data_IF_570599415243
#
_entry.id   IF_570599415243
#
_cell.length_a   1.000
_cell.length_b   1.000
_cell.length_c   1.000
_cell.angle_alpha   90.00
_cell.angle_beta   90.00
_cell.angle_gamma   90.00
#
_symmetry.space_group_name_H-M   'P 1'
#
loop_
_entity.id
_entity.type
_entity.pdbx_description
1 polymer ?
#
# COMPACT_ATOMS: atom_id res chain seq x y z
N UNK A 1 -8.74 1.51 16.99
CA UNK A 1 -9.33 2.25 15.75
C UNK A 1 -9.69 1.44 14.64
N UNK A 2 -10.93 1.82 14.01
CA UNK A 2 -12.05 1.32 13.16
C UNK A 2 -12.24 2.27 11.67
N UNK A 3 -11.67 1.79 10.74
CA UNK A 3 -12.55 2.41 9.47
C UNK A 3 -12.30 1.91 8.10
N UNK A 4 -12.47 0.81 8.15
CA UNK A 4 -12.84 -0.51 6.83
C UNK A 4 -13.70 -0.88 6.59
N UNK A 5 -14.12 -1.40 8.41
CA UNK A 5 -15.53 -1.69 8.78
C UNK A 5 -15.53 -2.04 10.42
N UNK A 6 -16.79 -1.74 10.58
CA UNK A 6 -16.49 -2.00 12.78
C UNK A 6 -15.87 -3.00 12.93
N UNK A 7 -15.39 -4.10 12.44
CA UNK A 7 -14.47 -4.87 12.82
C UNK A 7 -12.96 -4.87 11.83
N UNK A 8 -12.23 -5.13 12.60
CA UNK A 8 -11.29 -5.53 11.95
C UNK A 8 -11.16 -6.95 11.24
N UNK A 9 -10.65 -7.37 10.15
CA UNK A 9 -10.52 -8.70 9.40
C UNK A 9 -9.28 -8.25 8.93
N UNK A 10 -8.79 -10.40 8.75
CA UNK A 10 -7.48 -10.89 8.23
C UNK A 10 -7.74 -10.99 6.97
N UNK A 11 -6.51 -10.56 5.67
CA UNK A 11 -6.60 -10.47 4.90
C UNK A 11 -5.03 -11.83 4.61
N UNK A 12 -4.96 -12.63 3.28
CA UNK A 12 -3.79 -13.00 3.09
C UNK A 12 -3.36 -12.77 1.72
N UNK A 13 -1.88 -13.07 1.76
CA UNK A 13 -1.51 -12.27 0.37
C UNK A 13 -1.84 -12.76 -0.61
N UNK A 14 -2.63 -14.07 -0.76
CA UNK A 14 -3.26 -15.19 -1.22
C UNK A 14 -4.32 -14.48 -1.82
N UNK A 15 -4.82 -14.13 -1.36
CA UNK A 15 -6.51 -12.90 -1.40
C UNK A 15 -6.23 -12.17 -1.89
N UNK A 16 -4.85 -11.28 -2.00
CA UNK A 16 -4.11 -10.09 -3.18
C UNK A 16 -4.58 -10.76 -4.48
N UNK A 17 -3.64 -11.90 -4.44
CA UNK A 17 -3.63 -12.20 -5.72
C UNK A 17 -4.94 -12.78 -6.52
N UNK A 18 -6.06 -13.03 -5.79
CA UNK A 18 -7.10 -12.90 -6.43
C UNK A 18 -7.64 -11.82 -7.33
N UNK A 19 -7.49 -10.99 -6.62
CA UNK A 19 -7.33 -9.52 -7.46
C UNK A 19 -6.97 -8.84 -8.97
N UNK A 20 -7.78 -8.25 -9.57
CA UNK A 20 -7.09 -7.56 -11.22
C UNK A 20 -5.51 -7.12 -10.47
N UNK A 21 -4.22 -7.36 -10.83
CA UNK A 21 -3.12 -7.04 -10.56
C UNK A 21 -2.96 -6.02 -12.00
N UNK A 22 -1.82 -5.16 -11.21
CA UNK A 22 -1.37 -4.02 -12.05
C UNK A 22 0.24 -4.43 -12.29
N UNK A 23 1.07 -4.35 -13.45
CA UNK A 23 2.90 -4.31 -13.15
C UNK A 23 3.24 -2.67 -13.98
N UNK A 24 3.69 -2.01 -12.64
CA UNK A 24 3.80 -0.33 -13.28
C UNK A 24 5.07 0.01 -12.60
N UNK A 25 5.61 0.78 -13.83
CA UNK A 25 7.29 1.47 -13.57
C UNK A 25 7.14 2.21 -12.52
N UNK A 26 7.92 2.30 -11.27
CA UNK A 26 7.41 3.01 -10.07
C UNK A 26 8.80 4.03 -9.55
N UNK A 27 8.91 5.23 -9.79
CA UNK A 27 10.16 5.97 -9.05
C UNK A 27 9.70 6.86 -7.95
N UNK A 28 10.42 6.74 -6.84
CA UNK A 28 10.54 7.38 -5.52
C UNK A 28 12.13 8.22 -5.31
N UNK A 29 11.91 9.44 -4.68
CA UNK A 29 13.51 10.10 -3.89
C UNK A 29 13.36 9.83 -2.60
N UNK A 30 14.42 8.95 -2.23
CA UNK A 30 15.04 9.26 -0.84
C UNK A 30 15.07 10.18 -0.09
N UNK A 31 15.20 10.25 1.02
CA UNK A 31 15.56 10.70 2.33
C UNK A 31 17.26 12.08 1.44
N UNK A 32 17.98 11.59 1.32
CA UNK A 32 19.36 11.68 0.51
C UNK A 32 19.69 12.23 -0.88
N UNK A 33 18.35 12.58 -1.32
CA UNK A 33 17.67 12.97 -2.93
C UNK A 33 18.37 11.82 -3.85
N UNK A 34 18.65 10.36 -3.65
CA UNK A 34 18.84 9.29 -4.48
C UNK A 34 17.42 8.73 -4.88
N UNK A 35 17.53 8.90 -6.51
CA UNK A 35 16.37 8.75 -7.24
C UNK A 35 16.13 7.11 -6.98
N UNK A 36 14.81 6.16 -6.79
CA UNK A 36 14.71 4.77 -6.66
C UNK A 36 13.86 4.46 -8.22
N UNK A 37 13.66 3.36 -8.56
CA UNK A 37 12.97 2.93 -9.59
C UNK A 37 13.07 1.70 -9.26
N UNK A 38 11.38 0.46 -9.81
CA UNK A 38 11.30 -0.52 -9.52
C UNK A 38 9.88 -0.64 -10.12
N UNK A 39 9.84 -1.80 -11.07
CA UNK A 39 8.55 -2.42 -11.49
C UNK A 39 8.22 -3.16 -10.14
N UNK A 40 6.97 -2.66 -9.45
CA UNK A 40 5.22 -3.11 -8.83
C UNK A 40 4.78 -3.51 -9.23
N UNK A 41 4.38 -5.22 -8.86
CA UNK A 41 3.39 -6.10 -9.57
C UNK A 41 2.14 -6.19 -8.31
N UNK A 42 0.84 -6.14 -8.10
CA UNK A 42 0.36 -5.68 -7.06
C UNK A 42 -0.74 -5.39 -7.80
N UNK A 43 -2.39 -5.75 -6.90
CA UNK A 43 -3.51 -4.92 -6.88
C UNK A 43 -3.56 -3.45 -6.78
N UNK A 44 -4.13 -2.35 -7.18
CA UNK A 44 -4.67 -1.19 -6.31
C UNK A 44 -5.32 -1.43 -5.10
N UNK A 45 -4.95 -0.44 -4.40
CA UNK A 45 -5.90 -0.40 -3.03
C UNK A 45 -7.09 -0.14 -3.07
N UNK A 46 -7.21 0.58 -4.41
CA UNK A 46 -8.18 1.30 -4.95
C UNK A 46 -9.19 0.11 -5.18
N UNK A 47 -8.54 -0.76 -6.00
CA UNK A 47 -9.20 -2.08 -6.50
C UNK A 47 -9.58 -3.43 -5.06
N UNK A 48 -8.69 -3.35 -4.22
CA UNK A 48 -8.81 -3.75 -3.26
C UNK A 48 -10.17 -3.48 -2.34
N UNK A 49 -10.22 -2.14 -1.82
CA UNK A 49 -11.20 -1.24 -1.04
C UNK A 49 -12.98 -1.43 -1.97
N UNK A 50 -12.62 -1.74 -3.14
CA UNK A 50 -14.20 -1.84 -3.78
C UNK A 50 -14.62 -3.11 -3.32
N UNK A 51 -14.05 -3.69 -3.30
CA UNK A 51 -14.55 -5.03 -2.72
C UNK A 51 -15.31 -5.39 -1.36
N UNK A 52 -14.97 -3.94 -0.62
CA UNK A 52 -16.08 -3.59 0.39
C UNK A 52 -16.94 -2.27 0.30
N UNK A 53 -17.28 -2.15 -0.92
CA UNK A 53 -17.64 -0.72 -1.63
C UNK A 53 -17.03 0.75 -1.12
N UNK A 54 -15.97 0.65 -0.67
CA UNK A 54 -15.25 1.65 -0.67
C UNK A 54 -14.57 2.12 -1.67
N UNK A 55 -13.51 3.48 -1.53
CA UNK A 55 -12.55 4.12 -2.26
C UNK A 55 -11.50 4.58 -1.92
N UNK A 56 -10.32 4.58 -2.10
CA UNK A 56 -9.12 5.18 -1.47
C UNK A 56 -9.38 6.52 -1.46
N UNK A 57 -10.10 7.25 -1.75
CA UNK A 57 -10.35 8.62 -1.42
C UNK A 57 -11.29 9.06 -0.51
N UNK A 58 -12.00 8.13 0.12
CA UNK A 58 -13.59 7.98 0.83
C UNK A 58 -12.53 7.92 2.29
N UNK A 59 -11.40 8.00 2.47
CA UNK A 59 -10.61 8.08 3.55
C UNK A 59 -9.83 9.19 3.71
N UNK A 60 -10.04 9.75 5.13
CA UNK A 60 -8.81 10.83 5.44
C UNK A 60 -7.17 10.34 5.75
N UNK A 61 -7.59 9.44 5.88
CA UNK A 61 -5.94 8.84 6.35
C UNK A 61 -5.85 7.25 6.35
N UNK A 62 -4.68 6.69 5.82
CA UNK A 62 -4.92 5.57 5.57
C UNK A 62 -2.91 5.08 6.33
N UNK A 63 -3.44 4.41 7.71
CA UNK A 63 -2.20 3.86 8.57
C UNK A 63 -1.69 2.57 8.09
N UNK A 64 -0.36 2.63 7.90
CA UNK A 64 -0.21 0.86 7.40
C UNK A 64 1.27 0.98 8.64
N UNK A 65 0.78 -0.45 8.98
CA UNK A 65 2.11 -1.00 9.99
C UNK A 65 3.10 -1.77 9.39
N UNK A 66 4.33 -2.37 9.76
CA UNK A 66 5.10 -3.51 9.04
C UNK A 66 5.36 -4.14 10.41
N UNK A 67 5.74 -5.30 9.54
CA UNK A 67 6.62 -6.14 10.77
C UNK A 67 8.19 -5.83 11.98
N UNK A 68 8.44 -4.66 11.60
CA UNK A 68 9.38 -3.95 11.71
C UNK A 68 9.58 -2.97 12.72
N UNK A 69 8.12 -3.01 13.26
CA UNK A 69 7.22 -1.75 13.76
C UNK A 69 7.01 -0.19 13.47
N UNK A 70 7.78 -0.13 12.16
CA UNK A 70 7.67 0.58 11.23
C UNK A 70 6.14 0.84 10.57
N UNK A 71 6.04 2.66 10.86
CA UNK A 71 4.33 2.97 10.59
C UNK A 71 4.21 4.14 9.86
N UNK A 72 3.75 3.51 8.69
CA UNK A 72 3.73 5.19 7.93
C UNK A 72 1.61 5.97 7.44
N UNK A 73 2.04 6.99 7.60
CA UNK A 73 0.48 7.52 7.78
C UNK A 73 0.57 8.05 5.83
N UNK A 74 -0.26 7.87 5.11
CA UNK A 74 -0.66 8.18 3.62
C UNK A 74 -2.45 9.22 3.87
N UNK A 75 -1.58 10.41 3.84
CA UNK A 75 -2.57 11.78 3.91
C UNK A 75 -3.49 12.00 2.98
N UNK A 76 -4.94 12.45 2.58
CA UNK A 76 -5.74 12.35 1.98
C UNK A 76 -5.38 12.95 0.96
N UNK A 77 -4.21 13.57 0.79
CA UNK A 77 -3.55 14.41 -0.85
C UNK A 77 -3.44 13.27 -1.73
N UNK A 78 -2.54 12.59 -1.12
CA UNK A 78 -2.24 11.12 -1.51
C UNK A 78 -3.12 9.87 -2.05
N UNK A 79 -4.15 9.86 -1.31
CA UNK A 79 -4.97 9.02 -0.98
C UNK A 79 -6.25 9.45 -2.54
N UNK A 80 -6.07 11.08 -2.66
CA UNK A 80 -6.83 11.19 -4.02
C UNK A 80 -6.30 10.86 -4.72
N UNK A 81 -4.72 10.94 -5.01
CA UNK A 81 -4.31 11.79 -6.23
C UNK A 81 -3.61 10.78 -7.07
N UNK A 82 -3.05 9.65 -5.99
CA UNK A 82 -1.79 8.97 -6.31
C UNK A 82 -2.54 7.40 -6.41
N UNK A 83 -2.23 6.46 -7.48
CA UNK A 83 -2.66 5.10 -7.37
C UNK A 83 -1.10 4.85 -6.32
N UNK A 84 -2.00 3.80 -5.58
CA UNK A 84 -1.48 3.20 -4.49
C UNK A 84 -1.19 1.21 -4.50
N UNK A 85 0.21 0.88 -4.85
CA UNK A 85 -0.45 -0.77 -5.23
C UNK A 85 0.60 -1.33 -4.06
N UNK A 86 -0.22 -2.48 -3.76
CA UNK A 86 -0.07 -3.34 -3.26
C UNK A 86 0.46 -4.48 -3.11
N UNK A 87 1.82 -4.14 -3.38
CA UNK A 87 3.11 -4.97 -4.50
C UNK A 87 3.46 -5.92 -3.94
N UNK A 88 3.21 -7.37 -4.25
CA UNK A 88 4.32 -9.10 -3.69
C UNK A 88 5.01 -9.31 -4.41
N UNK A 89 5.40 -8.35 -5.98
CA UNK A 89 6.23 -9.22 -6.93
C UNK A 89 7.48 -7.46 -6.74
N UNK A 90 8.03 -7.53 -7.33
CA UNK A 90 9.18 -6.12 -7.56
C UNK A 90 10.09 -6.58 -8.20
N UNK A 91 10.37 -6.18 -9.08
CA UNK A 91 11.17 -6.30 -10.78
C UNK A 91 11.25 -7.72 -10.98
N UNK A 92 10.28 -8.33 -11.47
CA UNK A 92 9.54 -9.57 -11.76
C UNK A 92 9.91 -10.58 -10.59
N UNK A 93 11.00 -10.37 -9.43
CA UNK A 93 10.90 -11.19 -8.36
C UNK A 93 9.58 -11.10 -7.42
N UNK A 94 9.36 -12.44 -6.35
CA UNK A 94 8.84 -11.99 -4.88
C UNK A 94 9.92 -11.25 -4.09
N UNK A 95 8.93 -10.96 -3.24
CA UNK A 95 9.26 -10.13 -2.19
C UNK A 95 10.07 -11.16 -1.45
N UNK A 96 11.73 -10.29 -1.26
CA UNK A 96 12.21 -10.91 0.14
C UNK A 96 11.63 -11.15 1.30
N UNK A 97 12.07 -12.29 2.01
CA UNK A 97 11.35 -12.44 3.36
C UNK A 97 11.00 -11.80 4.14
N UNK A 98 12.31 -10.54 3.93
CA UNK A 98 11.80 -9.43 5.51
C UNK A 98 10.66 -8.73 4.93
N UNK A 99 10.76 -8.61 3.47
CA UNK A 99 10.03 -7.28 2.98
C UNK A 99 8.33 -8.13 2.46
N UNK A 100 8.50 -9.01 2.71
CA UNK A 100 7.08 -10.03 2.31
C UNK A 100 5.83 -9.49 3.80
N UNK A 101 4.74 -9.78 4.08
CA UNK A 101 4.05 -10.28 3.03
C UNK A 101 3.92 -9.45 2.34
N UNK A 102 3.70 -8.27 2.13
CA UNK A 102 3.55 -7.07 1.22
C UNK A 102 4.44 -5.60 1.34
N UNK A 103 4.65 -5.56 0.25
CA UNK A 103 5.35 -3.54 -0.01
C UNK A 103 4.10 -2.82 -0.57
N UNK A 104 4.13 -1.76 0.09
CA UNK A 104 2.93 -0.32 -0.72
C UNK A 104 4.50 0.28 -1.48
N UNK A 105 3.78 0.44 -2.71
CA UNK A 105 4.39 1.73 -3.70
C UNK A 105 3.52 2.56 -4.42
N UNK A 106 4.03 3.54 -3.90
CA UNK A 106 3.29 4.91 -4.59
C UNK A 106 4.14 5.61 -5.28
N UNK A 107 4.02 5.36 -6.78
CA UNK A 107 4.63 6.84 -7.42
C UNK A 107 4.47 7.77 -7.67
N UNK A 108 5.88 8.44 -7.90
CA UNK A 108 5.56 10.13 -7.53
C UNK A 108 5.84 10.81 -5.96
N UNK A 109 6.18 9.86 -5.10
CA UNK A 109 6.26 10.47 -3.93
C UNK A 109 7.18 10.24 -3.11
N UNK A 110 7.62 10.43 -2.09
CA UNK A 110 8.71 10.28 -1.12
C UNK A 110 9.05 8.29 -0.70
N UNK A 111 10.22 8.31 -0.88
CA UNK A 111 10.23 6.37 -0.57
C UNK A 111 9.85 6.42 0.41
N UNK A 112 9.61 7.20 2.27
CA UNK A 112 9.51 6.93 3.14
C UNK A 112 7.93 6.45 3.28
N UNK A 113 7.12 6.69 2.30
CA UNK A 113 5.59 6.20 1.89
C UNK A 113 5.65 4.70 1.20
N UNK A 114 6.68 4.01 0.95
CA UNK A 114 7.06 2.99 0.29
C UNK A 114 7.48 1.76 1.64
N UNK A 115 6.28 1.59 2.82
CA UNK A 115 6.52 0.35 3.44
C UNK A 115 6.78 -0.81 3.02
N UNK A 116 7.83 -1.66 3.58
CA UNK A 116 7.81 -2.99 3.63
C UNK A 116 7.22 -3.49 4.50
N UNK A 117 6.91 -5.01 4.27
CA UNK A 117 6.50 -5.97 4.75
C UNK A 117 5.53 -5.61 6.37
N UNK A 118 4.27 -5.04 5.23
CA UNK A 118 3.68 -4.23 5.64
C UNK A 118 2.12 -5.78 6.18
N UNK A 119 1.92 -5.69 7.38
CA UNK A 119 1.13 -6.48 8.24
C UNK A 119 -0.64 -5.92 8.52
N UNK A 120 -0.55 -4.48 8.67
CA UNK A 120 -1.59 -3.84 9.72
C UNK A 120 -2.02 -2.74 8.90
N UNK A 121 -3.04 -2.42 8.49
CA UNK A 121 -4.00 -0.96 7.45
C UNK A 121 -5.05 -0.63 8.55
N UNK A 122 -4.61 0.52 8.66
CA UNK A 122 -6.06 0.78 9.83
C UNK A 122 -6.35 1.89 8.88
N UNK A 123 -7.89 2.75 8.57
CA UNK A 123 -8.10 3.49 7.50
C UNK A 123 -9.28 4.25 8.34
N UNK A 124 -8.64 5.77 8.20
CA UNK A 124 -9.78 6.75 9.08
C UNK A 124 -10.56 7.88 7.83
N UNK A 125 -11.49 8.05 8.63
CA UNK A 125 -12.54 8.61 7.94
C UNK A 125 -12.91 10.13 8.50
N UNK A 126 -12.82 11.30 7.91
CA UNK A 126 -13.47 12.10 8.51
C UNK A 126 -14.45 12.08 9.08
N UNK A 127 -15.59 12.78 10.34
CA UNK A 127 -16.64 12.76 11.03
C UNK A 127 -17.26 13.61 9.86
#
# INVERSE_FOLDING_TARGET
>A
MQGLQEKSFAITQSDLKKLPAVTKACSATRANGEKISVDATGPLLNTFMRQFGNKQKDFSRIHFTSKDKYSVDIPHNILANRPIILAYIINGKPLPNDWQPLRIVIPGVLARYWAKGVIFMDCERDK
#
